data_IF_759022627335
#
_entry.id   IF_759022627335
#
_cell.length_a   1.000
_cell.length_b   1.000
_cell.length_c   1.000
_cell.angle_alpha   90.00
_cell.angle_beta   90.00
_cell.angle_gamma   90.00
#
_symmetry.space_group_name_H-M   'P 1'
#
loop_
_entity.id
_entity.type
_entity.pdbx_description
1 polymer ?
#
# COMPACT_ATOMS: atom_id res chain seq x y z
N UNK A 1 9.25 7.80 0.32
CA UNK A 1 9.04 8.69 0.43
C UNK A 1 8.67 9.55 2.38
N UNK A 2 7.68 9.38 2.43
CA UNK A 2 7.46 9.18 4.12
C UNK A 2 8.33 8.82 4.71
N UNK A 3 8.79 7.72 5.05
CA UNK A 3 10.04 7.09 5.79
C UNK A 3 11.10 8.35 5.63
N UNK A 4 11.77 8.85 4.86
CA UNK A 4 12.43 9.90 4.51
C UNK A 4 12.18 11.37 4.93
N UNK A 5 11.16 11.49 4.77
CA UNK A 5 10.07 12.91 5.82
C UNK A 5 10.10 12.73 6.74
N UNK A 6 9.21 11.44 8.02
CA UNK A 6 9.76 11.06 9.32
C UNK A 6 11.19 11.21 10.02
N UNK A 7 12.16 10.68 8.81
CA UNK A 7 13.50 10.33 9.56
C UNK A 7 14.04 11.91 9.47
N UNK A 8 13.32 12.79 8.15
CA UNK A 8 13.92 14.21 8.24
C UNK A 8 13.50 15.04 9.79
N UNK A 9 12.00 14.91 9.62
CA UNK A 9 11.39 15.86 10.81
C UNK A 9 11.97 15.13 12.38
N UNK A 10 12.06 13.66 12.61
CA UNK A 10 12.46 13.13 14.19
C UNK A 10 14.28 13.97 14.41
N UNK A 11 14.75 14.34 12.82
CA UNK A 11 16.22 14.58 13.49
C UNK A 11 16.18 15.80 13.72
N UNK A 12 15.04 16.42 13.11
CA UNK A 12 15.20 18.02 13.48
C UNK A 12 14.49 18.54 15.01
N UNK A 13 13.67 17.53 15.23
CA UNK A 13 13.20 17.53 16.89
C UNK A 13 14.03 17.28 17.83
N UNK A 14 14.59 16.05 17.75
CA UNK A 14 15.91 16.12 18.44
C UNK A 14 17.46 16.93 18.07
N UNK A 15 17.32 17.91 17.56
CA UNK A 15 18.47 18.46 17.41
C UNK A 15 18.63 19.76 18.53
N UNK A 16 19.72 19.92 19.26
CA UNK A 16 19.73 20.99 20.13
C UNK A 16 19.69 22.11 19.85
N UNK A 17 19.63 22.43 18.94
CA UNK A 17 19.94 23.45 18.10
C UNK A 17 18.27 24.14 17.65
N UNK A 18 17.04 23.36 18.19
CA UNK A 18 15.72 23.57 17.57
C UNK A 18 15.07 23.03 19.17
N UNK A 19 15.63 23.59 19.96
CA UNK A 19 14.79 22.73 21.70
C UNK A 19 14.26 23.70 21.67
N UNK A 20 14.37 25.06 22.11
CA UNK A 20 13.29 26.22 22.04
C UNK A 20 12.68 26.62 20.40
N UNK A 21 12.41 26.41 19.63
CA UNK A 21 12.33 26.90 18.66
C UNK A 21 10.87 25.84 17.90
N UNK A 22 10.00 26.52 17.61
CA UNK A 22 8.81 26.09 17.05
C UNK A 22 9.19 25.38 14.91
N UNK A 23 9.35 23.96 15.12
CA UNK A 23 9.34 23.84 13.70
C UNK A 23 7.92 24.13 12.51
N UNK A 24 8.03 24.85 11.71
CA UNK A 24 7.21 25.12 10.71
C UNK A 24 7.45 24.31 9.60
N UNK A 25 6.81 23.01 8.84
CA UNK A 25 6.37 22.52 7.84
C UNK A 25 5.64 23.84 7.12
N UNK A 26 6.30 23.68 6.09
CA UNK A 26 5.38 24.87 5.42
C UNK A 26 5.99 24.10 3.77
N UNK A 27 4.93 24.26 2.35
CA UNK A 27 5.26 24.35 0.93
C UNK A 27 5.01 25.53 0.45
N UNK A 28 5.29 25.41 -0.74
CA UNK A 28 5.24 26.60 -1.44
C UNK A 28 4.46 25.78 -2.89
N UNK A 29 3.47 26.58 -3.59
CA UNK A 29 3.24 25.82 -4.88
C UNK A 29 1.83 25.91 -4.55
N UNK A 30 1.39 24.78 -5.95
CA UNK A 30 0.05 24.16 -6.15
C UNK A 30 -1.00 23.55 -4.99
N UNK A 31 -2.18 22.86 -4.98
CA UNK A 31 -2.93 22.31 -4.22
C UNK A 31 -2.34 21.16 -3.79
N UNK A 32 -1.78 20.62 -5.20
CA UNK A 32 -1.39 19.08 -5.00
C UNK A 32 -0.36 19.07 -4.32
N UNK A 33 1.16 20.19 -4.44
CA UNK A 33 1.75 19.90 -3.17
C UNK A 33 1.13 20.28 -2.02
N UNK A 34 0.63 21.34 -1.54
CA UNK A 34 -0.32 21.81 -0.40
C UNK A 34 -1.02 19.83 0.38
N UNK A 35 -1.71 19.10 -0.88
CA UNK A 35 -2.25 18.06 -0.28
C UNK A 35 -0.97 16.64 -0.48
N UNK A 36 -0.12 16.81 -0.69
CA UNK A 36 0.90 15.79 0.06
C UNK A 36 1.51 16.70 0.75
N UNK A 37 2.06 17.57 1.20
CA UNK A 37 2.49 18.31 2.41
C UNK A 37 2.04 17.40 3.43
N UNK A 38 0.64 17.90 3.84
CA UNK A 38 -0.52 17.65 4.26
C UNK A 38 -0.52 16.05 4.93
N UNK A 39 -0.49 15.51 3.46
CA UNK A 39 -0.50 13.90 3.92
C UNK A 39 0.98 13.65 4.83
N UNK A 40 2.33 13.95 4.50
CA UNK A 40 3.26 13.81 5.24
C UNK A 40 3.52 14.18 6.25
N UNK A 41 2.92 15.38 7.29
CA UNK A 41 2.83 15.86 8.46
C UNK A 41 1.73 15.16 9.18
N UNK A 42 0.54 14.80 8.44
CA UNK A 42 -0.54 14.27 9.22
C UNK A 42 -0.15 12.65 9.44
N UNK A 43 0.46 12.07 8.26
CA UNK A 43 1.27 10.65 7.99
C UNK A 43 2.02 10.96 9.69
N UNK A 44 2.99 11.17 9.86
CA UNK A 44 3.81 11.42 11.12
C UNK A 44 3.26 11.48 12.54
N UNK A 45 2.10 12.50 12.37
CA UNK A 45 1.00 12.87 13.55
C UNK A 45 0.85 10.89 14.22
N UNK A 46 -0.07 10.38 13.14
CA UNK A 46 -0.38 9.03 13.02
C UNK A 46 0.74 8.41 13.88
N UNK A 47 1.63 7.95 13.11
CA UNK A 47 2.96 7.03 13.48
C UNK A 47 3.87 7.24 15.11
N UNK A 48 4.20 8.44 14.92
CA UNK A 48 4.67 9.27 15.72
C UNK A 48 3.98 9.33 17.35
N UNK A 49 2.70 10.23 17.26
CA UNK A 49 1.82 11.14 18.20
C UNK A 49 0.77 10.26 18.45
N UNK A 50 0.45 9.26 17.75
CA UNK A 50 -0.60 7.79 18.06
C UNK A 50 -2.28 8.73 17.61
N UNK A 51 -1.79 10.05 17.11
CA UNK A 51 -2.97 10.52 16.33
C UNK A 51 -4.03 9.59 15.72
N UNK A 52 -5.44 9.96 16.03
CA UNK A 52 -6.78 9.17 15.51
C UNK A 52 -6.70 9.84 13.72
N UNK A 53 -6.73 8.88 13.07
CA UNK A 53 -7.32 10.11 11.65
C UNK A 53 -8.46 11.09 11.49
N UNK A 54 -9.37 10.66 12.06
CA UNK A 54 -10.55 11.52 12.12
C UNK A 54 -10.03 12.79 12.69
N UNK A 55 -9.63 12.44 13.83
CA UNK A 55 -9.00 13.77 14.86
C UNK A 55 -8.09 15.01 13.70
N UNK A 56 -7.11 13.95 13.42
CA UNK A 56 -6.00 14.66 12.31
C UNK A 56 -6.61 15.67 11.30
N UNK A 57 -8.07 14.68 11.04
CA UNK A 57 -7.87 15.56 9.65
C UNK A 57 -9.06 16.87 9.77
N UNK A 58 -9.97 16.58 10.91
CA UNK A 58 -10.56 17.94 11.64
C UNK A 58 -9.75 18.80 11.90
N UNK A 59 -8.34 18.82 12.65
CA UNK A 59 -7.69 19.67 12.86
C UNK A 59 -6.84 20.17 11.99
N UNK A 60 -6.60 19.37 10.03
CA UNK A 60 -6.03 19.88 9.12
C UNK A 60 -7.23 20.69 8.00
N UNK A 61 -8.47 20.25 8.45
CA UNK A 61 -9.54 21.45 8.32
C UNK A 61 -10.03 22.76 8.76
N UNK A 62 -9.54 22.61 10.19
CA UNK A 62 -10.25 24.08 11.26
C UNK A 62 -9.77 25.19 10.41
N UNK A 63 -8.58 25.53 9.53
CA UNK A 63 -8.63 26.85 9.00
C UNK A 63 -9.18 27.08 7.53
N UNK A 64 -10.23 25.86 7.33
CA UNK A 64 -11.14 26.39 6.28
C UNK A 64 -10.31 25.89 4.61
N UNK A 65 -9.08 25.29 5.15
CA UNK A 65 -8.21 24.99 4.42
C UNK A 65 -9.14 23.57 3.38
N UNK A 66 -9.54 23.86 2.35
CA UNK A 66 -9.78 22.67 1.60
C UNK A 66 -8.27 21.47 0.56
N UNK A 67 -8.10 20.66 1.13
CA UNK A 67 -6.92 20.04 -0.12
C UNK A 67 -7.57 19.12 -0.98
N UNK A 68 -7.10 19.38 -2.12
CA UNK A 68 -7.48 18.24 -3.28
C UNK A 68 -7.38 16.93 -3.17
N UNK A 69 -8.05 16.09 -3.78
CA UNK A 69 -8.61 14.71 -3.15
C UNK A 69 -7.55 14.57 -4.33
N UNK A 70 -6.73 12.95 -4.14
CA UNK A 70 -6.39 12.45 -4.57
C UNK A 70 -6.75 11.61 -6.18
N UNK A 71 -5.88 11.59 -7.16
CA UNK A 71 -6.57 10.94 -8.01
C UNK A 71 -5.96 9.76 -8.68
N UNK A 72 -6.53 9.04 -9.85
CA UNK A 72 -5.70 7.77 -10.00
C UNK A 72 -4.64 8.50 -11.37
N UNK A 73 -3.96 6.95 -11.66
CA UNK A 73 -3.30 7.44 -12.74
C UNK A 73 -3.88 7.43 -14.46
N UNK A 74 -5.19 6.95 -14.68
CA UNK A 74 -5.75 6.67 -15.99
C UNK A 74 -5.42 8.34 -16.54
N UNK A 75 -5.48 8.43 -18.42
CA UNK A 75 -5.31 9.21 -19.14
C UNK A 75 -6.64 10.23 -19.21
N UNK A 76 -7.54 9.79 -18.90
CA UNK A 76 -8.83 10.24 -19.09
C UNK A 76 -9.37 11.19 -17.56
N UNK A 77 -10.73 11.58 -17.71
CA UNK A 77 -11.51 11.75 -16.50
C UNK A 77 -11.45 10.75 -15.10
N UNK A 78 -11.20 11.63 -14.14
CA UNK A 78 -11.17 10.89 -12.90
C UNK A 78 -12.36 10.67 -12.31
N UNK A 79 -13.10 9.22 -12.08
CA UNK A 79 -14.22 9.59 -11.68
C UNK A 79 -14.22 9.06 -9.83
N UNK A 80 -13.12 8.83 -9.22
CA UNK A 80 -12.82 8.51 -8.09
C UNK A 80 -11.80 8.85 -7.14
N UNK A 81 -12.10 9.82 -6.43
CA UNK A 81 -10.71 10.73 -5.80
C UNK A 81 -11.02 9.96 -4.25
N UNK A 82 -9.37 9.74 -3.44
CA UNK A 82 -9.28 9.46 -2.40
C UNK A 82 -8.89 11.11 -1.84
N UNK A 83 -9.42 10.69 -0.54
CA UNK A 83 -9.70 12.00 0.23
C UNK A 83 -7.85 12.11 1.24
N UNK A 84 -7.27 12.81 1.90
CA UNK A 84 -6.76 12.77 3.15
C UNK A 84 -6.98 11.68 4.22
N UNK A 85 -8.64 11.77 4.69
CA UNK A 85 -8.85 11.00 5.45
C UNK A 85 -8.56 9.21 4.94
N UNK A 86 -8.88 9.09 3.93
CA UNK A 86 -8.89 7.59 3.54
C UNK A 86 -7.42 7.33 3.61
N UNK A 87 -6.24 8.31 2.99
CA UNK A 87 -5.25 7.66 2.95
C UNK A 87 -4.89 7.98 4.51
N UNK A 88 -5.19 8.78 5.73
CA UNK A 88 -4.73 8.21 7.07
C UNK A 88 -5.69 7.04 7.69
N UNK A 89 -6.72 6.17 7.14
CA UNK A 89 -7.52 5.44 7.94
C UNK A 89 -6.88 4.35 7.20
N UNK A 90 -6.12 3.90 5.73
CA UNK A 90 -5.17 3.38 5.37
C UNK A 90 -3.86 2.91 6.10
N UNK A 91 -3.10 4.18 5.69
CA UNK A 91 -1.61 4.12 7.24
C UNK A 91 -2.11 3.31 8.83
N UNK A 92 -3.24 4.31 9.10
CA UNK A 92 -3.70 3.68 10.21
C UNK A 92 -3.91 2.04 10.45
N UNK A 93 -5.21 1.39 9.44
CA UNK A 93 -4.85 0.33 9.80
C UNK A 93 -3.62 -0.47 9.33
N UNK A 94 -2.54 0.02 8.14
CA UNK A 94 -1.44 -0.75 7.51
C UNK A 94 -0.35 -0.80 9.23
N UNK A 95 -0.36 -0.21 9.92
CA UNK A 95 0.47 0.11 11.06
C UNK A 95 -0.34 -1.10 12.02
N UNK A 96 -1.53 -1.27 12.38
CA UNK A 96 -2.18 -2.49 12.80
C UNK A 96 -2.35 -3.42 12.60
N UNK A 97 -2.26 -3.57 11.09
CA UNK A 97 -1.81 -5.36 10.56
C UNK A 97 -0.33 -5.75 10.09
N UNK A 98 0.55 -4.50 10.59
CA UNK A 98 1.70 -4.20 10.20
C UNK A 98 2.67 -4.96 9.24
N UNK A 99 1.87 -3.68 8.46
CA UNK A 99 2.19 -3.79 6.87
C UNK A 99 3.66 -3.24 7.11
N UNK A 100 3.35 -2.10 7.57
CA UNK A 100 5.03 -1.03 8.11
C UNK A 100 5.00 -1.13 9.16
N UNK A 101 6.55 -1.34 9.66
CA UNK A 101 7.44 -1.03 10.71
C UNK A 101 8.66 -0.40 10.27
N UNK A 102 8.52 0.97 10.78
CA UNK A 102 9.52 1.95 10.57
C UNK A 102 10.96 1.01 11.47
N UNK A 103 10.83 0.65 12.25
CA UNK A 103 12.11 0.25 12.39
C UNK A 103 13.16 -0.88 11.62
N UNK A 104 12.55 -1.39 11.05
CA UNK A 104 12.64 -2.49 10.26
C UNK A 104 12.46 -2.20 8.78
N UNK A 105 12.11 -1.29 7.96
CA UNK A 105 12.12 -0.74 7.21
C UNK A 105 13.29 -0.37 5.91
N UNK A 106 13.55 -0.72 4.91
CA UNK A 106 14.76 -0.82 4.34
C UNK A 106 14.47 0.25 3.06
N UNK A 107 14.49 1.26 3.20
CA UNK A 107 13.90 2.61 2.73
C UNK A 107 15.18 2.12 1.26
N UNK A 108 16.58 1.92 1.23
CA UNK A 108 17.05 2.05 0.05
C UNK A 108 17.18 0.67 -0.53
N UNK A 109 16.88 -0.37 -0.08
CA UNK A 109 16.18 -1.72 -1.07
C UNK A 109 14.74 -1.07 -1.63
N UNK A 110 13.73 -0.63 -1.15
CA UNK A 110 12.43 -0.50 -1.46
C UNK A 110 13.19 0.62 -2.96
N UNK A 111 13.93 1.53 -2.63
CA UNK A 111 14.11 2.62 -3.81
C UNK A 111 15.29 1.85 -4.89
N UNK A 112 15.96 0.93 -4.52
CA UNK A 112 16.72 0.20 -5.69
C UNK A 112 15.46 -0.50 -6.36
N UNK A 113 14.48 -1.51 -5.86
CA UNK A 113 13.33 -2.20 -6.97
C UNK A 113 12.24 -1.29 -6.89
N UNK A 114 11.98 -0.42 -7.00
CA UNK A 114 10.69 0.84 -7.71
C UNK A 114 11.16 1.41 -9.06
N UNK A 115 12.53 1.06 -8.95
CA UNK A 115 13.02 1.24 -10.03
C UNK A 115 13.09 0.70 -11.28
N UNK A 116 12.74 0.99 -12.39
CA UNK A 116 12.72 0.69 -13.98
C UNK A 116 13.70 -0.50 -14.21
N UNK A 117 14.91 -0.10 -14.21
CA UNK A 117 16.16 -0.84 -14.48
C UNK A 117 16.28 -1.94 -13.25
N UNK A 118 15.31 -1.73 -12.50
CA UNK A 118 15.97 -2.55 -11.39
C UNK A 118 14.85 -4.20 -11.04
N UNK A 119 14.19 -4.32 -12.39
CA UNK A 119 12.78 -4.66 -11.96
C UNK A 119 11.11 -3.99 -12.00
N UNK A 120 11.08 -3.03 -11.08
CA UNK A 120 10.16 -2.45 -10.78
C UNK A 120 8.94 -2.95 -10.07
N UNK A 121 9.25 -3.60 -9.07
CA UNK A 121 8.35 -3.80 -7.81
C UNK A 121 8.39 -3.18 -6.57
N UNK A 122 7.47 -3.72 -5.84
CA UNK A 122 7.42 -3.16 -4.41
C UNK A 122 6.01 -3.97 -4.20
N UNK A 123 6.56 -4.70 -2.31
CA UNK A 123 5.87 -4.77 -1.30
C UNK A 123 4.54 -4.32 -1.13
N UNK A 124 3.10 -4.90 -1.20
CA UNK A 124 2.23 -3.95 -0.67
C UNK A 124 2.06 -4.63 0.24
N UNK A 125 1.91 -5.97 0.50
CA UNK A 125 1.89 -6.66 2.23
C UNK A 125 2.67 -7.38 2.16
N UNK A 126 3.65 -7.25 3.18
CA UNK A 126 5.40 -7.83 3.33
C UNK A 126 4.88 -9.26 3.70
N UNK A 127 6.21 -9.72 3.11
CA UNK A 127 5.94 -11.42 2.84
C UNK A 127 4.86 -12.03 2.10
N UNK A 128 3.75 -11.13 1.73
CA UNK A 128 2.57 -11.82 1.32
C UNK A 128 2.16 -11.45 -0.20
N UNK A 129 2.74 -10.48 -0.94
CA UNK A 129 2.21 -9.52 -1.80
C UNK A 129 3.06 -8.82 -2.65
N UNK A 130 3.76 -9.21 -3.72
CA UNK A 130 4.87 -8.12 -4.47
C UNK A 130 4.26 -8.30 -5.65
N UNK A 131 3.78 -6.49 -5.74
CA UNK A 131 3.00 -5.97 -7.16
C UNK A 131 4.62 -5.82 -7.95
N UNK A 132 4.68 -6.13 -9.19
CA UNK A 132 5.93 -6.26 -10.37
C UNK A 132 5.45 -6.03 -12.01
N UNK A 133 6.16 -5.28 -12.52
CA UNK A 133 6.04 -5.34 -14.35
C UNK A 133 6.50 -6.43 -14.75
N UNK A 134 5.21 -6.75 -15.51
CA UNK A 134 5.57 -7.87 -16.76
C UNK A 134 6.81 -8.50 -16.98
N UNK A 135 7.30 -9.59 -16.92
CA UNK A 135 8.45 -9.65 -17.46
C UNK A 135 8.09 -10.02 -19.22
N UNK A 136 9.52 -10.21 -20.09
CA UNK A 136 9.27 -10.37 -21.39
C UNK A 136 10.36 -11.44 -21.37
N UNK A 137 10.28 -11.68 -23.24
CA UNK A 137 11.00 -13.01 -23.38
C UNK A 137 12.63 -12.88 -23.57
N UNK A 138 13.04 -11.63 -23.31
CA UNK A 138 14.91 -11.28 -22.84
C UNK A 138 15.24 -10.12 -22.48
N UNK A 139 15.83 -9.21 -21.36
CA UNK A 139 16.47 -8.44 -20.94
C UNK A 139 16.66 -7.67 -22.28
N UNK A 140 15.65 -6.52 -22.86
CA UNK A 140 16.35 -5.71 -22.99
C UNK A 140 16.26 -4.22 -22.95
N UNK A 141 16.33 -2.91 -23.74
CA UNK A 141 16.33 -1.47 -23.56
C UNK A 141 15.29 -0.96 -25.10
N UNK A 142 14.32 -1.05 -24.43
CA UNK A 142 13.07 -0.74 -26.09
C UNK A 142 12.17 0.12 -25.55
N UNK A 143 12.57 1.68 -26.49
CA UNK A 143 11.78 2.65 -26.15
C UNK A 143 12.53 3.07 -24.90
N UNK A 144 13.42 3.26 -24.40
CA UNK A 144 13.92 3.60 -23.79
C UNK A 144 13.44 2.81 -22.04
N UNK A 145 12.53 2.04 -22.07
CA UNK A 145 12.05 1.43 -20.89
C UNK A 145 12.82 -0.23 -20.83
N UNK A 146 13.47 -0.11 -19.32
CA UNK A 146 13.94 -1.21 -19.29
C UNK A 146 13.03 -2.44 -19.45
N UNK A 147 12.93 -3.78 -20.14
CA UNK A 147 12.16 -4.89 -20.28
C UNK A 147 13.59 -5.75 -19.22
N UNK A 148 13.01 -7.12 -18.20
CA UNK A 148 13.44 -8.03 -17.85
C UNK A 148 12.94 -8.93 -18.04
N UNK A 149 13.64 -10.09 -18.43
CA UNK A 149 13.29 -11.49 -18.42
C UNK A 149 12.91 -11.93 -16.71
N UNK A 150 12.22 -13.10 -16.82
CA UNK A 150 11.93 -13.86 -15.71
C UNK A 150 13.08 -14.16 -14.50
N UNK A 151 14.36 -14.12 -15.09
CA UNK A 151 15.52 -15.17 -14.58
C UNK A 151 16.25 -13.76 -13.78
N UNK A 152 16.00 -12.70 -14.01
CA UNK A 152 16.40 -11.48 -13.32
C UNK A 152 15.86 -10.94 -11.95
N UNK A 153 14.32 -11.40 -11.92
CA UNK A 153 13.64 -11.50 -10.69
C UNK A 153 13.59 -13.08 -9.42
N UNK A 154 14.44 -13.90 -10.13
CA UNK A 154 14.72 -15.15 -9.11
C UNK A 154 16.04 -14.75 -8.24
N UNK A 155 16.74 -14.19 -8.23
CA UNK A 155 17.62 -14.14 -6.84
C UNK A 155 16.85 -13.38 -5.52
N UNK A 156 15.62 -12.56 -6.25
CA UNK A 156 14.84 -11.98 -5.08
C UNK A 156 13.76 -12.71 -4.76
N UNK A 157 13.47 -13.60 -5.80
CA UNK A 157 12.38 -14.23 -5.20
C UNK A 157 12.33 -15.33 -4.54
N UNK A 158 13.26 -15.92 -4.64
CA UNK A 158 14.14 -17.18 -3.97
C UNK A 158 14.31 -16.35 -2.42
N UNK A 159 15.14 -15.46 -2.13
CA UNK A 159 15.46 -14.96 -0.96
C UNK A 159 14.25 -14.36 -0.57
N UNK A 160 13.42 -14.36 -0.65
CA UNK A 160 12.13 -13.77 0.20
C UNK A 160 10.77 -14.29 -0.15
N UNK A 161 11.30 -15.64 -0.53
CA UNK A 161 10.33 -16.70 -0.34
C UNK A 161 8.86 -16.27 -0.85
N UNK A 162 9.17 -15.94 -2.24
CA UNK A 162 8.25 -15.90 -3.11
C UNK A 162 8.37 -17.56 -3.96
N UNK A 163 6.75 -18.20 -3.64
CA UNK A 163 6.59 -19.55 -4.61
C UNK A 163 5.94 -19.47 -5.51
N UNK A 164 4.74 -18.76 -5.40
CA UNK A 164 3.82 -18.53 -6.46
C UNK A 164 3.60 -17.59 -7.50
N UNK A 165 3.86 -17.29 -8.34
CA UNK A 165 3.61 -15.90 -9.49
C UNK A 165 2.42 -16.05 -10.58
N UNK A 166 1.49 -15.10 -9.96
CA UNK A 166 -0.22 -14.70 -10.90
C UNK A 166 -0.07 -13.66 -12.20
N UNK A 167 0.23 -14.10 -13.50
CA UNK A 167 -0.29 -13.45 -14.65
C UNK A 167 -1.09 -13.02 -15.30
N UNK A 168 -1.51 -11.86 -15.31
CA UNK A 168 -2.70 -11.03 -15.32
C UNK A 168 -2.94 -10.25 -17.15
N UNK A 169 -2.00 -10.57 -17.64
CA UNK A 169 -1.60 -10.05 -18.86
C UNK A 169 -1.64 -10.98 -20.61
N UNK A 170 -1.37 -10.61 -21.41
CA UNK A 170 -1.16 -11.66 -22.57
C UNK A 170 0.22 -12.10 -22.16
N UNK A 171 0.44 -13.12 -22.91
CA UNK A 171 1.53 -14.06 -22.40
C UNK A 171 2.66 -13.27 -23.54
N UNK A 172 3.76 -12.76 -22.77
CA UNK A 172 4.73 -12.00 -23.06
C UNK A 172 6.09 -12.87 -22.85
N UNK A 173 5.92 -14.07 -22.28
CA UNK A 173 7.23 -14.71 -22.13
C UNK A 173 6.32 -16.31 -21.62
N UNK A 174 7.59 -17.22 -21.59
CA UNK A 174 7.07 -19.20 -21.46
C UNK A 174 6.73 -19.03 -19.88
N UNK A 175 5.38 -19.24 -19.78
CA UNK A 175 5.56 -19.79 -17.99
C UNK A 175 6.11 -20.92 -17.37
N UNK A 176 6.86 -21.65 -18.55
CA UNK A 176 7.34 -22.71 -18.17
C UNK A 176 9.26 -21.85 -17.73
N UNK A 177 9.52 -20.77 -18.01
CA UNK A 177 10.74 -20.25 -17.37
C UNK A 177 10.56 -20.29 -16.09
N UNK A 178 9.46 -20.06 -15.06
CA UNK A 178 9.01 -19.66 -13.54
C UNK A 178 8.87 -21.37 -13.21
N UNK A 179 8.48 -22.28 -13.95
CA UNK A 179 7.76 -23.62 -12.96
C UNK A 179 9.12 -24.28 -13.58
N UNK A 180 10.18 -24.16 -14.54
CA UNK A 180 11.11 -25.16 -14.60
C UNK A 180 12.47 -24.58 -13.76
N UNK A 181 12.30 -23.25 -13.17
CA UNK A 181 12.80 -22.63 -12.01
C UNK A 181 12.08 -22.92 -10.31
N UNK A 182 11.16 -24.25 -10.40
CA UNK A 182 10.31 -23.86 -8.94
C UNK A 182 9.63 -23.01 -8.59
N UNK A 183 8.79 -22.12 -9.22
CA UNK A 183 7.70 -21.41 -8.75
C UNK A 183 6.48 -21.73 -9.25
N UNK A 184 5.59 -21.84 -8.53
CA UNK A 184 4.43 -22.11 -9.10
C UNK A 184 3.69 -20.77 -10.19
N UNK A 185 3.38 -21.06 -11.02
CA UNK A 185 2.12 -20.34 -12.18
C UNK A 185 1.18 -20.32 -12.62
N UNK A 186 0.41 -19.69 -12.30
CA UNK A 186 -0.87 -19.13 -12.89
C UNK A 186 -0.79 -17.92 -13.59
N UNK A 187 -2.03 -18.20 -15.21
CA UNK A 187 -2.54 -17.48 -16.19
C UNK A 187 -3.99 -17.03 -15.30
N UNK A 188 -4.00 -15.70 -15.62
CA UNK A 188 -5.65 -15.31 -15.01
C UNK A 188 -5.63 -13.97 -15.71
N UNK A 189 -5.90 -14.07 -16.84
CA UNK A 189 -5.74 -13.26 -18.11
C UNK A 189 -7.03 -12.62 -18.04
N UNK A 190 -7.30 -10.84 -17.69
CA UNK A 190 -8.45 -10.08 -18.17
C UNK A 190 -7.68 -8.75 -19.07
N UNK A 191 -8.17 -8.65 -19.50
CA UNK A 191 -8.31 -7.14 -20.64
C UNK A 191 -7.72 -5.66 -20.04
N UNK A 192 -6.82 -5.01 -20.58
CA UNK A 192 -6.22 -4.31 -20.24
C UNK A 192 -6.94 -2.77 -19.96
N UNK A 193 -6.58 -2.29 -19.00
CA UNK A 193 -7.77 -1.00 -18.46
C UNK A 193 -9.48 -2.19 -17.94
N UNK A 194 -9.91 -3.45 -18.05
CA UNK A 194 -10.74 -3.48 -17.55
C UNK A 194 -10.98 -3.93 -15.80
N UNK A 195 -12.59 -4.59 -15.80
CA UNK A 195 -12.46 -4.99 -14.20
C UNK A 195 -12.32 -6.77 -14.39
N UNK A 196 -11.77 -7.63 -13.95
CA UNK A 196 -11.84 -9.10 -13.19
C UNK A 196 -13.15 -9.66 -13.27
N UNK A 197 -13.66 -10.38 -14.06
CA UNK A 197 -14.83 -11.59 -13.85
C UNK A 197 -15.13 -12.18 -12.33
N UNK A 198 -16.03 -12.21 -11.61
CA UNK A 198 -16.61 -13.17 -10.28
C UNK A 198 -15.37 -14.10 -10.42
N UNK A 199 -15.08 -14.95 -11.37
CA UNK A 199 -14.90 -16.26 -11.72
C UNK A 199 -12.90 -15.91 -11.59
N UNK A 200 -12.63 -15.07 -11.74
CA UNK A 200 -11.03 -14.45 -12.05
C UNK A 200 -11.17 -14.08 -10.50
N UNK A 201 -11.74 -13.27 -9.61
CA UNK A 201 -11.45 -12.59 -8.11
C UNK A 201 -11.31 -14.15 -7.42
N UNK A 202 -12.23 -15.06 -7.39
CA UNK A 202 -12.11 -16.53 -6.45
C UNK A 202 -10.96 -17.56 -7.05
N UNK A 203 -11.16 -17.61 -8.23
CA UNK A 203 -9.60 -18.24 -8.36
C UNK A 203 -8.51 -17.41 -8.08
N UNK A 204 -8.14 -16.37 -7.88
CA UNK A 204 -7.05 -15.47 -7.37
C UNK A 204 -6.99 -15.42 -5.72
N UNK A 205 -8.11 -15.75 -4.96
CA UNK A 205 -8.46 -15.60 -4.11
C UNK A 205 -7.89 -17.09 -3.05
N UNK A 206 -8.48 -18.10 -4.02
CA UNK A 206 -7.92 -19.49 -3.59
C UNK A 206 -6.32 -19.59 -4.19
N UNK A 207 -6.33 -19.32 -4.99
CA UNK A 207 -4.74 -19.40 -5.20
C UNK A 207 -3.77 -18.78 -3.85
N UNK A 208 -4.59 -17.44 -4.01
CA UNK A 208 -3.72 -16.83 -2.39
C UNK A 208 -3.68 -17.39 -1.63
N UNK A 209 -4.59 -17.94 -0.81
CA UNK A 209 -5.01 -18.47 -0.10
C UNK A 209 -4.17 -19.68 0.18
N UNK A 210 -4.17 -20.82 -0.53
CA UNK A 210 -2.90 -22.01 -0.73
C UNK A 210 -1.69 -21.62 -0.65
N UNK A 211 -1.39 -20.93 -1.34
CA UNK A 211 0.22 -20.47 -1.22
C UNK A 211 1.11 -20.16 0.12
N UNK A 212 2.04 -21.24 -0.14
CA UNK A 212 2.74 -21.85 0.87
C UNK A 212 3.39 -20.46 1.23
N UNK A 213 4.11 -19.85 0.36
CA UNK A 213 5.03 -18.50 0.60
C UNK A 213 3.89 -17.36 -0.17
N UNK A 214 4.79 -15.96 -0.61
CA UNK A 214 5.04 -15.16 -0.91
C UNK A 214 4.11 -15.32 -2.47
N UNK A 215 3.39 -14.32 -2.66
CA UNK A 215 2.64 -13.78 -4.16
C UNK A 215 3.17 -12.74 -5.11
N UNK A 216 3.90 -13.47 -6.56
CA UNK A 216 4.39 -11.84 -7.24
C UNK A 216 3.44 -11.65 -8.21
N UNK A 217 2.60 -10.92 -8.14
CA UNK A 217 1.28 -10.55 -9.05
C UNK A 217 1.92 -9.74 -9.88
N UNK A 218 1.65 -9.74 -11.36
CA UNK A 218 1.75 -8.85 -12.69
C UNK A 218 0.63 -8.54 -13.43
N UNK A 219 0.83 -7.59 -14.61
CA UNK A 219 0.30 -7.36 -15.35
C UNK A 219 1.05 -6.89 -16.57
N UNK A 220 0.48 -5.83 -17.20
CA UNK A 220 2.14 -5.05 -17.69
C UNK A 220 2.64 -4.16 -16.94
N UNK A 221 1.66 -3.03 -16.55
CA UNK A 221 3.15 -2.22 -15.80
C UNK A 221 2.74 -2.77 -14.07
N UNK A 222 1.79 -3.59 -14.03
CA UNK A 222 2.18 -4.24 -12.23
C UNK A 222 1.44 -3.25 -11.68
N UNK A 223 0.06 -2.10 -12.29
CA UNK A 223 -0.31 -1.18 -11.73
C UNK A 223 -1.93 -1.64 -11.05
N UNK A 224 -2.75 -1.27 -12.64
CA UNK A 224 -4.21 -1.44 -12.62
C UNK A 224 -4.66 -3.19 -12.07
N UNK A 225 -4.62 -3.55 -13.23
CA UNK A 225 -5.11 -5.27 -12.87
C UNK A 225 -4.66 -6.02 -11.80
N UNK A 226 -3.28 -5.51 -11.32
CA UNK A 226 -2.59 -6.30 -10.44
C UNK A 226 -2.71 -5.56 -9.07
N UNK A 227 -3.32 -4.04 -8.64
CA UNK A 227 -3.50 -3.35 -7.62
C UNK A 227 -4.71 -4.24 -7.45
N UNK A 228 -5.92 -4.28 -8.63
CA UNK A 228 -7.08 -4.87 -8.48
C UNK A 228 -7.66 -5.78 -7.60
N UNK A 229 -6.63 -6.73 -7.70
CA UNK A 229 -6.57 -8.54 -7.22
C UNK A 229 -6.17 -8.05 -5.53
N UNK A 230 -4.96 -7.56 -5.77
CA UNK A 230 -4.33 -8.04 -4.71
C UNK A 230 -5.48 -7.01 -3.05
N UNK A 231 -6.14 -5.80 -3.77
CA UNK A 231 -6.99 -5.11 -3.25
C UNK A 231 -8.03 -6.18 -2.98
N UNK A 232 -8.50 -7.00 -4.03
CA UNK A 232 -9.56 -7.49 -3.44
C UNK A 232 -9.39 -8.48 -2.76
N UNK A 233 -8.09 -9.24 -2.58
CA UNK A 233 -7.74 -10.29 -1.05
C UNK A 233 -7.50 -9.29 0.26
N UNK A 234 -7.31 -7.46 0.29
CA UNK A 234 -6.90 -6.95 1.25
C UNK A 234 -8.33 -6.73 1.87
N UNK A 235 -9.23 -6.89 0.63
CA UNK A 235 -10.59 -6.10 0.87
C UNK A 235 -10.95 -7.18 2.23
N UNK A 236 -11.18 -8.75 1.58
CA UNK A 236 -11.43 -10.38 2.48
C UNK A 236 -11.03 -10.09 3.39
N UNK A 237 -9.20 -10.28 3.51
CA UNK A 237 -8.77 -10.64 4.71
C UNK A 237 -8.51 -9.74 5.90
N UNK A 238 -8.65 -8.34 5.35
CA UNK A 238 -8.18 -7.08 6.40
C UNK A 238 -9.06 -6.46 6.71
N UNK A 239 -10.34 -6.54 5.96
CA UNK A 239 -11.83 -5.59 6.07
C UNK A 239 -11.43 -4.43 5.64
N UNK A 240 -10.72 -3.92 4.74
CA UNK A 240 -10.02 -2.50 4.69
C UNK A 240 -11.28 -2.00 3.79
N UNK A 241 -11.63 -1.18 3.55
CA UNK A 241 -12.64 -0.33 2.35
C UNK A 241 -11.82 -0.27 0.80
N UNK A 242 -12.59 -0.23 0.15
CA UNK A 242 -12.12 -0.05 -1.30
C UNK A 242 -11.07 1.53 -1.21
N UNK A 243 -11.44 2.43 -0.93
CA UNK A 243 -10.64 3.73 -0.31
C UNK A 243 -9.79 3.41 0.44
N UNK A 244 -9.41 2.31 1.55
CA UNK A 244 -8.12 2.66 2.33
C UNK A 244 -7.14 1.90 1.64
N UNK A 245 -7.86 0.51 0.79
CA UNK A 245 -6.96 0.19 0.17
C UNK A 245 -6.51 0.08 -1.12
N UNK A 246 -7.17 0.62 -1.53
CA UNK A 246 -6.60 1.81 -2.71
C UNK A 246 -5.29 2.60 -2.55
N UNK A 247 -5.77 3.48 -1.00
CA UNK A 247 -4.88 4.39 -0.81
C UNK A 247 -3.53 3.69 -0.07
N UNK A 248 -3.59 2.55 0.24
CA UNK A 248 -2.67 1.51 0.86
C UNK A 248 -1.90 1.04 -0.46
N UNK A 249 -2.34 0.32 -1.44
CA UNK A 249 -1.58 0.01 -2.31
C UNK A 249 -1.03 1.18 -3.49
N UNK A 250 -1.21 2.51 -4.07
CA UNK A 250 -0.61 4.09 -3.61
C UNK A 250 0.22 3.99 -2.93
N UNK A 251 0.12 4.03 -1.41
CA UNK A 251 1.44 4.55 -0.61
C UNK A 251 2.84 3.45 -0.93
N UNK A 252 2.78 1.98 -1.28
CA UNK A 252 3.70 1.13 -1.67
C UNK A 252 4.29 1.24 -2.90
N UNK A 253 2.81 1.22 -4.02
CA UNK A 253 3.34 1.28 -5.54
C UNK A 253 2.12 2.34 -6.32
N UNK A 254 2.79 3.80 -6.29
CA UNK A 254 2.01 4.75 -7.25
C UNK A 254 0.99 4.50 -8.43
N UNK A 255 0.21 4.86 -8.46
CA UNK A 255 -0.62 4.49 -10.07
C UNK A 255 -1.34 3.30 -9.72
N UNK A 256 -1.67 2.68 -8.58
CA UNK A 256 -1.97 1.30 -8.57
C UNK A 256 -3.53 1.48 -8.67
N UNK A 257 -4.57 0.60 -9.06
CA UNK A 257 -5.82 0.47 -9.66
C UNK A 257 -6.42 1.69 -10.29
N UNK A 258 -6.77 1.52 -11.67
CA UNK A 258 -6.97 2.62 -12.70
C UNK A 258 -7.91 2.45 -13.10
N UNK A 259 -9.00 3.67 -13.39
CA UNK A 259 -10.24 4.12 -13.67
C UNK A 259 -11.31 2.93 -13.44
N UNK A 260 -12.16 2.66 -14.28
CA UNK A 260 -13.34 1.48 -13.69
C UNK A 260 -12.77 0.64 -12.65
N UNK A 261 -11.60 0.44 -12.53
CA UNK A 261 -11.17 -0.85 -11.25
C UNK A 261 -11.26 -0.49 -10.02
N UNK A 262 -11.85 1.27 -9.96
CA UNK A 262 -11.62 2.00 -8.75
C UNK A 262 -13.12 1.92 -8.00
N UNK A 263 -14.07 2.30 -9.14
CA UNK A 263 -15.60 1.87 -8.60
C UNK A 263 -16.01 0.05 -8.38
N UNK A 264 -15.15 -0.71 -9.55
CA UNK A 264 -15.42 -1.97 -9.08
C UNK A 264 -15.57 -2.44 -7.86
N UNK A 265 -13.28 -1.94 -7.26
CA UNK A 265 -13.33 -1.91 -5.82
C UNK A 265 -14.80 -2.03 -4.81
N UNK A 266 -15.21 -0.67 -4.75
CA UNK A 266 -16.19 -0.31 -3.80
C UNK A 266 -17.40 -1.05 -4.18
N UNK A 267 -18.15 -1.53 -5.50
CA UNK A 267 -19.02 -2.69 -5.58
C UNK A 267 -18.52 -4.36 -5.05
N UNK A 268 -17.67 -4.40 -5.23
CA UNK A 268 -17.06 -5.85 -4.31
C UNK A 268 -16.82 -5.63 -3.29
N UNK A 269 -17.08 -4.42 -2.21
CA UNK A 269 -16.12 -4.50 -0.77
C UNK A 269 -16.97 -4.97 -0.07
N UNK A 270 -18.30 -5.07 0.12
CA UNK A 270 -19.08 -5.87 0.78
C UNK A 270 -19.58 -7.13 0.78
N UNK A 271 -19.57 -7.68 -0.35
CA UNK A 271 -18.81 -8.92 -0.94
C UNK A 271 -17.72 -9.66 -0.41
N UNK A 272 -16.99 -9.33 -0.27
CA UNK A 272 -15.49 -9.56 -0.15
C UNK A 272 -15.74 -8.93 1.55
N UNK A 273 -15.68 -8.46 2.05
CA UNK A 273 -16.36 -8.44 3.76
C UNK A 273 -16.69 -9.85 4.15
N UNK A 274 -17.97 -9.83 3.70
CA UNK A 274 -19.02 -10.96 4.46
C UNK A 274 -17.77 -12.22 3.95
N UNK A 275 -17.38 -12.37 2.81
CA UNK A 275 -16.68 -13.67 2.25
C UNK A 275 -15.33 -13.93 3.67
N UNK A 276 -14.80 -12.79 4.33
CA UNK A 276 -14.07 -12.82 4.60
C UNK A 276 -14.05 -13.53 6.24
N UNK A 277 -15.48 -12.33 6.45
CA UNK A 277 -15.70 -12.95 7.89
C UNK A 277 -16.03 -14.05 7.99
N UNK A 278 -17.11 -14.86 6.80
CA UNK A 278 -16.87 -16.27 6.80
C UNK A 278 -16.22 -16.78 6.99
N UNK A 279 -14.60 -16.68 6.32
CA UNK A 279 -13.61 -17.34 5.95
C UNK A 279 -12.69 -17.54 7.59
N UNK A 280 -12.52 -16.52 8.03
CA UNK A 280 -12.16 -16.09 9.50
C UNK A 280 -12.98 -16.94 10.50
N UNK A 281 -14.22 -16.91 10.40
CA UNK A 281 -14.79 -18.09 11.11
C UNK A 281 -14.54 -19.31 11.12
N UNK A 282 -14.40 -20.25 10.01
CA UNK A 282 -14.62 -21.34 9.69
C UNK A 282 -12.99 -21.52 10.35
N UNK A 283 -11.74 -20.90 10.18
CA UNK A 283 -10.19 -20.89 10.36
C UNK A 283 -10.77 -20.70 12.06
N UNK A 284 -11.53 -20.07 12.99
CA UNK A 284 -11.27 -20.22 14.42
C UNK A 284 -12.32 -21.91 15.01
N UNK A 285 -12.85 -22.26 13.85
CA UNK A 285 -13.55 -23.49 14.19
C UNK A 285 -12.62 -24.70 13.96
N UNK A 286 -12.24 -24.82 12.83
CA UNK A 286 -11.18 -25.54 12.30
C UNK A 286 -9.77 -25.66 13.47
N UNK A 287 -9.59 -24.52 14.36
CA UNK A 287 -8.59 -24.20 15.60
C UNK A 287 -8.92 -24.79 17.03
N UNK A 288 -10.57 -25.01 16.78
CA UNK A 288 -10.68 -24.78 17.98
C UNK A 288 -11.31 -26.36 18.17
N UNK A 289 -11.79 -26.78 16.88
CA UNK A 289 -11.94 -28.25 16.49
C UNK A 289 -11.20 -29.22 16.43
N UNK A 290 -9.62 -28.61 16.37
CA UNK A 290 -8.09 -29.56 16.73
C UNK A 290 -7.67 -29.20 17.77
N UNK A 291 -7.88 -28.22 18.35
CA UNK A 291 -7.54 -28.19 19.77
C UNK A 291 -8.30 -28.63 20.56
N UNK A 292 -9.89 -29.49 20.85
CA UNK A 292 -10.66 -30.03 21.29
C UNK A 292 -10.01 -32.03 20.81
N UNK A 293 -9.98 -32.19 19.48
CA UNK A 293 -9.19 -33.26 19.20
C UNK A 293 -8.39 -33.30 20.26
N UNK A 294 -7.18 -32.47 20.27
CA UNK A 294 -5.96 -32.60 20.86
C UNK A 294 -6.17 -32.76 22.42
N UNK A 295 -7.40 -31.94 22.79
CA UNK A 295 -7.83 -32.51 24.10
C UNK A 295 -7.66 -33.50 24.95
N UNK A 296 -8.60 -33.99 23.76
CA UNK A 296 -8.93 -35.54 23.82
C UNK A 296 -7.68 -37.15 23.65
N UNK A 297 -7.10 -36.46 23.09
CA UNK A 297 -5.91 -37.17 22.69
C UNK A 297 -4.88 -37.25 24.06
N UNK A 298 -5.05 -36.02 24.68
CA UNK A 298 -4.26 -35.92 26.02
C UNK A 298 -5.37 -36.54 27.06
N UNK A 299 -6.85 -36.67 27.39
CA UNK A 299 -7.39 -37.71 27.85
C UNK A 299 -7.28 -39.01 27.74
N UNK A 300 -6.96 -39.50 26.53
CA UNK A 300 -7.53 -40.56 26.32
C UNK A 300 -5.76 -41.37 25.57
N UNK A 301 -5.28 -41.77 27.10
CA UNK A 301 -4.13 -42.72 26.80
C UNK A 301 -4.91 -44.01 27.53
N UNK A 302 -5.59 -44.18 26.75
CA UNK A 302 -5.66 -46.00 27.02
C UNK A 302 -6.23 -46.74 25.88
N UNK A 303 -6.01 -47.61 25.07
CA UNK A 303 -6.56 -48.37 23.93
C UNK A 303 -6.21 -47.83 22.59
N UNK A 304 -4.83 -49.04 21.85
CA UNK A 304 -4.53 -48.79 20.50
C UNK A 304 -5.65 -49.81 20.19
N UNK A 305 -6.17 -49.68 18.64
CA UNK A 305 -6.59 -50.47 17.68
C UNK A 305 -5.64 -50.33 16.54
N UNK A 306 -5.22 -50.58 15.63
CA UNK A 306 -4.71 -50.77 14.19
C UNK A 306 -5.73 -51.85 13.04
N UNK A 307 -6.13 -50.86 12.26
CA UNK A 307 -6.44 -51.46 10.99
C UNK A 307 -6.22 -51.01 9.80
N UNK A 308 -5.31 -51.65 8.83
CA UNK A 308 -5.41 -51.21 7.43
C UNK A 308 -6.81 -51.08 6.47
N UNK A 309 -6.96 -50.11 5.81
CA UNK A 309 -6.85 -51.02 4.22
C UNK A 309 -7.40 -49.78 3.39
N UNK A 310 -7.14 -50.24 2.24
CA UNK A 310 -7.34 -49.48 0.69
C UNK A 310 -8.40 -48.43 0.39
N UNK A 311 -7.58 -47.51 -0.43
CA UNK A 311 -7.86 -47.13 -1.96
C UNK A 311 -9.39 -46.72 -2.30
N UNK A 312 -9.37 -45.65 -3.10
CA UNK A 312 -10.03 -45.72 -4.40
C UNK A 312 -9.98 -44.23 -4.66
N UNK A 313 -9.84 -43.97 -6.14
CA UNK A 313 -9.58 -43.09 -7.23
C UNK A 313 -10.50 -42.33 -7.30
N UNK A 314 -10.90 -40.65 -7.58
CA UNK A 314 -12.01 -39.94 -8.55
C UNK A 314 -10.95 -39.17 -8.97
N UNK A 315 -10.52 -38.65 -10.15
CA UNK A 315 -11.94 -38.73 -11.53
C UNK A 315 -11.76 -37.14 -11.96
N UNK A 316 -10.51 -37.30 -13.22
CA UNK A 316 -10.46 -36.11 -13.99
C UNK A 316 -11.99 -35.23 -14.56
N UNK A 317 -11.84 -34.09 -14.44
CA UNK A 317 -13.02 -33.32 -15.31
C UNK A 317 -12.48 -31.90 -15.37
N UNK A 318 -12.47 -30.41 -16.32
CA UNK A 318 -12.17 -30.62 -17.70
C UNK A 318 -11.78 -29.34 -18.04
N UNK A 319 -10.96 -28.85 -18.67
CA UNK A 319 -10.14 -27.83 -18.80
C UNK A 319 -10.70 -27.43 -20.11
N UNK A 320 -11.56 -25.58 -20.18
CA UNK A 320 -12.16 -25.43 -20.96
C UNK A 320 -10.98 -24.63 -21.68
N UNK A 321 -10.66 -24.63 -23.19
CA UNK A 321 -9.95 -24.06 -23.95
C UNK A 321 -10.81 -22.10 -24.12
N UNK A 322 -9.95 -21.18 -24.52
CA UNK A 322 -10.29 -20.74 -24.80
C UNK A 322 -9.32 -19.96 -26.54
N UNK A 323 -9.63 -19.91 -27.26
CA UNK A 323 -9.29 -20.06 -28.38
C UNK A 323 -8.67 -18.58 -28.40
N UNK A 324 -7.30 -18.68 -28.74
CA UNK A 324 -6.46 -16.97 -28.72
C UNK A 324 -6.42 -16.80 -30.36
N UNK A 325 -7.56 -15.95 -30.62
CA UNK A 325 -8.01 -15.24 -31.46
C UNK A 325 -6.79 -14.20 -31.83
N UNK A 326 -5.35 -14.51 -32.88
CA UNK A 326 -4.44 -13.29 -33.09
C UNK A 326 -5.22 -12.84 -34.23
N UNK A 327 -6.00 -11.96 -34.09
CA UNK A 327 -5.83 -10.68 -34.64
C UNK A 327 -6.28 -8.90 -34.04
N UNK A 328 -5.68 -8.49 -33.40
CA UNK A 328 -6.09 -7.04 -33.06
C UNK A 328 -4.63 -6.21 -32.79
N UNK A 329 -4.72 -5.01 -34.10
CA UNK A 329 -3.45 -4.12 -34.02
C UNK A 329 -2.72 -4.06 -33.21
N UNK A 330 -1.03 -3.42 -33.76
CA UNK A 330 -0.81 -2.94 -32.46
C UNK A 330 -1.17 -1.34 -32.05
N UNK A 331 -2.40 -1.00 -31.41
CA UNK A 331 -3.21 -0.26 -30.58
C UNK A 331 -1.76 -0.15 -29.16
N UNK A 332 -1.43 0.95 -29.04
CA UNK A 332 -1.31 1.56 -27.63
C UNK A 332 -2.02 1.42 -26.29
N UNK A 333 -1.67 0.59 -25.62
CA UNK A 333 -2.83 0.05 -24.29
C UNK A 333 -2.44 1.17 -23.28
N UNK A 334 -2.98 1.05 -22.19
CA UNK A 334 -2.85 1.66 -21.17
C UNK A 334 -1.61 1.39 -20.44
N UNK A 335 -0.94 -0.06 -20.19
CA UNK A 335 0.09 -0.50 -19.69
C UNK A 335 1.28 0.17 -20.40
N UNK A 336 1.43 0.68 -21.82
CA UNK A 336 2.78 0.81 -22.59
C UNK A 336 2.62 2.34 -21.87
N UNK A 337 1.44 3.15 -22.53
CA UNK A 337 1.71 4.56 -21.72
C UNK A 337 2.11 4.78 -19.81
N UNK A 338 1.58 3.90 -19.33
CA UNK A 338 2.33 3.79 -18.19
C UNK A 338 3.95 3.99 -17.86
N UNK A 339 4.24 2.45 -18.11
CA UNK A 339 5.65 2.32 -18.61
C UNK A 339 6.33 3.23 -18.95
N UNK A 340 6.01 4.24 -20.34
CA UNK A 340 6.48 5.09 -20.85
C UNK A 340 6.64 6.59 -19.86
N UNK A 341 5.43 7.04 -19.04
CA UNK A 341 5.08 7.70 -18.17
C UNK A 341 6.60 7.48 -17.14
N UNK A 342 6.09 6.15 -16.72
CA UNK A 342 7.25 5.68 -15.20
C UNK A 342 9.02 6.18 -15.89
N UNK A 343 9.80 5.82 -17.14
CA UNK A 343 10.56 6.04 -17.58
C UNK A 343 10.82 7.60 -17.78
N UNK A 344 10.19 8.53 -17.75
CA UNK A 344 9.76 10.01 -17.95
C UNK A 344 10.40 10.90 -16.91
N UNK A 345 9.79 9.90 -15.32
CA UNK A 345 9.90 10.53 -14.21
C UNK A 345 11.47 10.09 -13.69
N UNK A 346 12.18 8.86 -14.19
CA UNK A 346 13.49 8.83 -13.64
C UNK A 346 14.58 9.40 -14.01
N UNK A 347 14.14 9.98 -15.36
CA UNK A 347 15.06 11.30 -16.07
C UNK A 347 15.25 12.15 -15.21
N UNK A 348 14.24 12.51 -14.68
CA UNK A 348 14.03 13.64 -14.15
C UNK A 348 14.35 13.71 -12.52
N UNK A 349 14.07 12.54 -12.00
CA UNK A 349 15.04 12.24 -10.66
C UNK A 349 16.27 12.11 -10.61
N UNK A 350 17.21 11.77 -11.77
CA UNK A 350 18.44 11.68 -11.83
C UNK A 350 18.87 12.85 -11.76
N UNK A 351 18.39 14.30 -12.16
CA UNK A 351 18.93 15.59 -12.41
C UNK A 351 18.49 16.53 -11.70
N UNK A 352 17.26 15.57 -10.76
CA UNK A 352 16.94 16.50 -9.06
C UNK A 352 17.65 16.50 -7.99
N UNK A 353 17.97 17.59 -7.39
CA UNK A 353 18.52 17.74 -6.24
C UNK A 353 17.29 17.09 -4.81
N UNK A 354 17.84 16.40 -4.21
CA UNK A 354 16.87 15.91 -3.02
C UNK A 354 15.73 16.60 -2.92
N UNK A 355 14.85 16.14 -3.02
CA UNK A 355 13.83 17.20 -1.94
C UNK A 355 14.39 17.98 -1.35
N UNK A 356 14.49 19.44 -1.79
CA UNK A 356 15.13 20.43 -0.60
C UNK A 356 13.72 21.08 -0.06
N UNK A 357 12.66 20.01 0.96
CA UNK A 357 12.54 21.03 2.06
C UNK A 357 13.61 21.72 2.76
N UNK A 358 13.74 23.06 2.51
CA UNK A 358 14.36 23.84 2.72
C UNK A 358 13.23 24.25 4.00
N UNK A 359 13.61 24.21 5.46
CA UNK A 359 13.06 25.02 6.26
C UNK A 359 13.86 25.74 6.66
N UNK A 360 13.48 27.06 6.34
CA UNK A 360 14.09 28.39 6.45
C UNK A 360 14.12 28.50 7.96
N UNK A 361 15.10 28.99 9.18
CA UNK A 361 15.34 29.18 10.11
C UNK A 361 15.65 30.72 9.69
N UNK A 362 14.87 31.81 9.55
CA UNK A 362 15.00 33.28 10.05
C UNK A 362 13.28 34.06 10.18
N UNK A 363 13.87 34.30 11.56
CA UNK A 363 12.90 35.72 11.64
C UNK A 363 13.75 36.64 11.98
N UNK A 364 14.04 37.78 11.01
CA UNK A 364 14.74 38.93 11.84
C UNK A 364 13.39 39.46 12.00
N UNK A 365 13.30 40.49 13.11
CA UNK A 365 12.13 41.61 13.31
C UNK A 365 13.00 43.01 12.32
N UNK A 366 11.97 43.69 11.74
CA UNK A 366 12.28 44.85 11.15
C UNK A 366 13.04 46.09 12.06
N UNK A 367 14.21 46.14 12.08
CA UNK A 367 14.90 47.87 12.30
C UNK A 367 14.51 48.87 11.19
N UNK A 368 14.57 49.80 11.92
CA UNK A 368 14.32 50.84 11.49
C UNK A 368 15.46 51.09 10.70
N UNK A 369 14.97 52.50 9.75
CA UNK A 369 16.17 53.31 8.88
C UNK A 369 15.62 54.29 8.39
N UNK A 370 15.88 55.94 8.71
CA UNK A 370 15.29 56.83 8.46
C UNK A 370 15.49 57.17 7.25
N UNK A 371 14.61 57.39 6.21
CA UNK A 371 15.11 58.73 5.45
C UNK A 371 14.36 59.25 4.43
N UNK A 372 13.52 60.10 4.01
CA UNK A 372 13.08 61.10 2.67
C UNK A 372 11.57 61.21 2.63
N UNK A 373 10.94 61.74 3.55
CA UNK A 373 9.46 62.74 2.67
C UNK A 373 9.46 63.32 1.37
N UNK A 374 8.64 64.22 0.60
CA UNK A 374 7.19 63.91 0.94
C UNK A 374 6.28 63.68 -0.10
N UNK A 375 5.19 63.25 0.21
CA UNK A 375 4.14 64.71 0.06
C UNK A 375 2.93 63.82 -0.28
N UNK A 376 1.49 64.47 0.18
CA UNK A 376 -0.05 64.76 -0.22
C UNK A 376 -0.98 63.96 0.64
N UNK A 377 -1.35 64.47 1.61
CA UNK A 377 -2.59 64.65 2.52
C UNK A 377 -4.25 63.76 1.73
N UNK A 378 -4.76 63.04 2.70
CA UNK A 378 -6.00 63.72 3.64
C UNK A 378 -6.60 62.98 4.68
N UNK A 379 -7.04 63.77 5.90
CA UNK A 379 -7.91 63.58 6.80
C UNK A 379 -8.30 62.29 7.15
N UNK A 380 -8.22 62.04 8.64
CA UNK A 380 -9.20 62.34 9.93
C UNK A 380 -10.27 61.51 9.58
N UNK A 381 -10.66 60.73 10.74
CA UNK A 381 -11.32 60.93 12.52
C UNK A 381 -11.01 60.46 13.47
N UNK A 382 -10.54 60.65 14.67
CA UNK A 382 -10.33 59.76 16.11
C UNK A 382 -11.96 59.51 16.17
N UNK A 383 -11.44 58.35 17.18
CA UNK A 383 -12.38 57.91 18.73
C UNK A 383 -12.13 56.78 19.38
N UNK A 384 -11.37 57.17 20.41
CA UNK A 384 -11.03 56.06 21.52
C UNK A 384 -11.78 54.79 22.39
N UNK A 385 -11.15 54.30 23.46
CA UNK A 385 -11.47 53.41 24.00
C UNK A 385 -12.44 51.98 23.44
N UNK A 386 -12.24 51.20 24.50
CA UNK A 386 -11.62 50.64 25.68
C UNK A 386 -11.45 49.67 26.30
N UNK A 387 -10.63 48.90 27.06
CA UNK A 387 -10.25 47.95 27.90
C UNK A 387 -11.36 46.94 28.37
N UNK A 388 -11.39 45.75 28.32
CA UNK A 388 -11.73 44.88 29.72
C UNK A 388 -11.39 43.48 29.13
N UNK A 389 -10.26 43.06 30.71
CA UNK A 389 -10.39 41.22 30.85
C UNK A 389 -11.53 40.89 31.28
N UNK A 390 -11.57 39.96 30.61
CA UNK A 390 -12.27 38.44 31.81
C UNK A 390 -11.69 37.13 31.47
N UNK A 391 -11.40 36.61 32.68
CA UNK A 391 -10.57 35.16 33.28
C UNK A 391 -12.03 34.00 32.91
N UNK A 392 -11.51 33.44 32.54
CA UNK A 392 -11.47 31.89 32.79
C UNK A 392 -12.98 31.20 33.39
N UNK A 393 -13.35 30.14 33.20
CA UNK A 393 -13.41 28.79 33.57
C UNK A 393 -12.91 27.09 32.81
N UNK A 394 -12.45 27.06 34.28
CA UNK A 394 -12.04 25.30 34.13
C UNK A 394 -13.30 24.55 34.13
N UNK A 395 -13.39 23.28 33.30
CA UNK A 395 -14.43 22.13 33.41
C UNK A 395 -13.54 21.15 32.96
N UNK A 396 -13.48 20.05 34.12
CA UNK A 396 -12.98 18.62 33.88
C UNK A 396 -13.97 17.79 33.28
N UNK A 397 -14.31 17.18 32.11
CA UNK A 397 -15.24 15.96 32.79
C UNK A 397 -14.12 14.06 32.26
N UNK A 398 -13.66 13.59 32.70
CA UNK A 398 -12.82 12.60 32.64
C UNK A 398 -14.82 11.73 32.19
N UNK A 399 -14.57 10.66 31.26
CA UNK A 399 -15.15 9.38 30.70
C UNK A 399 -14.57 8.46 30.34
N UNK A 400 -14.00 7.33 30.41
CA UNK A 400 -13.74 6.21 29.99
C UNK A 400 -14.43 5.67 29.37
N UNK A 401 -14.28 5.05 28.54
CA UNK A 401 -14.49 3.66 27.28
C UNK A 401 -13.44 3.02 26.52
N UNK A 402 -13.26 1.69 27.11
CA UNK A 402 -12.43 0.79 27.18
C UNK A 402 -13.27 -0.03 25.75
N UNK A 403 -12.33 -0.10 24.30
CA UNK A 403 -12.35 -0.67 23.20
C UNK A 403 -11.38 -2.02 23.64
N UNK A 404 -11.85 -3.17 23.21
CA UNK A 404 -11.37 -4.77 23.59
C UNK A 404 -10.59 -4.41 22.06
N UNK A 405 -8.97 -4.21 22.66
CA UNK A 405 -8.22 -4.68 21.38
C UNK A 405 -8.31 -6.04 21.05
N UNK A 406 -9.03 -6.77 19.87
CA UNK A 406 -9.19 -7.75 19.93
C UNK A 406 -7.53 -8.50 18.91
N UNK A 407 -6.66 -9.05 19.58
CA UNK A 407 -5.42 -9.66 19.07
C UNK A 407 -5.66 -10.30 17.67
N UNK A 408 -5.38 -9.57 16.89
CA UNK A 408 -5.02 -10.64 15.14
C UNK A 408 -4.05 -11.38 15.88
N UNK A 409 -4.07 -12.81 15.89
CA UNK A 409 -3.20 -13.33 16.40
C UNK A 409 -2.12 -13.57 14.99
N UNK A 410 -0.71 -13.72 15.32
CA UNK A 410 0.26 -14.21 13.87
C UNK A 410 -0.29 -14.80 13.66
N UNK A 411 -0.24 -14.94 11.92
CA UNK A 411 -0.51 -15.84 10.56
C UNK A 411 1.47 -15.72 10.78
N UNK A 412 2.17 -16.49 11.81
CA UNK A 412 3.57 -17.43 12.15
C UNK A 412 3.15 -18.98 11.42
N UNK A 413 3.79 -19.27 10.46
CA UNK A 413 3.40 -20.69 10.47
C UNK A 413 5.18 -21.22 11.08
N UNK A 414 4.49 -22.15 12.06
CA UNK A 414 5.88 -22.60 12.57
C UNK A 414 6.82 -23.40 11.77
N UNK A 415 7.68 -22.96 11.51
CA UNK A 415 8.54 -23.87 10.90
C UNK A 415 9.67 -24.73 11.96
N UNK A 416 9.06 -26.34 12.22
CA UNK A 416 9.78 -27.25 12.94
C UNK A 416 11.48 -27.19 12.08
N UNK A 417 12.31 -26.90 13.23
CA UNK A 417 13.29 -27.20 13.26
C UNK A 417 13.56 -28.42 13.24
N UNK A 418 14.41 -29.20 12.23
CA UNK A 418 15.15 -30.37 12.42
C UNK A 418 16.20 -30.50 13.66
N UNK A 419 16.17 -31.45 14.27
CA UNK A 419 17.56 -31.88 15.04
C UNK A 419 18.04 -32.53 14.33
N UNK A 420 19.47 -32.25 13.63
CA UNK A 420 20.53 -33.31 13.67
C UNK A 420 21.07 -33.84 14.67
N UNK A 421 20.84 -35.37 14.50
CA UNK A 421 21.62 -35.74 15.37
C UNK A 421 22.75 -36.36 15.14
N UNK A 422 24.10 -35.77 15.36
CA UNK A 422 25.31 -36.44 15.39
C UNK A 422 25.66 -37.80 15.83
N UNK A 423 26.00 -38.84 14.88
CA UNK A 423 26.74 -39.88 15.37
C UNK A 423 27.99 -39.78 14.28
#
# INVERSE_FOLDING_TARGET
MLYRYCMKLNKKIKSFLMTKKKIVHYTCGDDKKQANAAFLVGSFAIIYLNKQPLELYRLLQAGSTNYLPFRDASFGTCSFHLTLLDCFNALHKALQYNFFDFKTFDVEEYQHYERAENGDFNWIVPEKFLAFSGPHQKSKIESGYPHHAPEAYFPYFRKHNITTIVRLNKKMYEAKRFTDANFEHHDLFFVDGSTPSDAIVKKFLNICENAEGAIAVHCKAGLGRTGTLIGCYMMKHYRMTAAETIAWIRICRPGSVIGPQQQFMVDKQQGLWNEGDIYRKKLQEQENGNRCAVTFILSGVDDISINDDESKTCGKEDLGLYSDDDNESIHVTQGDKLRALKCKRQTRVSGAAPLSVILQSRLQPPQSGLSGNPCIAKRATRSSAGCSTLRGVISERKKRNALHQMRLVKLCHSIPKTRTVLR
#
